data_IF_185126143182
#
_entry.id   IF_185126143182
#
_cell.length_a   1.000
_cell.length_b   1.000
_cell.length_c   1.000
_cell.angle_alpha   90.00
_cell.angle_beta   90.00
_cell.angle_gamma   90.00
#
_symmetry.space_group_name_H-M   'P 1'
#
loop_
_entity.id
_entity.type
_entity.pdbx_description
1 polymer ?
#
# COMPACT_ATOMS: atom_id res chain seq x y z
N UNK A 1 -33.22 -1.30 18.35
CA UNK A 1 -31.97 -0.78 18.12
C UNK A 1 -32.14 0.79 17.08
N UNK A 2 -31.54 1.90 17.95
CA UNK A 2 -31.32 3.00 16.67
C UNK A 2 -30.46 2.67 15.34
N UNK A 3 -30.55 3.08 14.50
CA UNK A 3 -29.86 3.28 13.19
C UNK A 3 -28.64 3.61 13.65
N UNK A 4 -28.49 5.10 14.00
CA UNK A 4 -27.25 5.43 14.40
C UNK A 4 -26.48 4.73 15.35
N UNK A 5 -26.74 3.96 16.49
CA UNK A 5 -26.27 3.17 17.19
C UNK A 5 -25.99 2.18 16.87
N UNK A 6 -26.40 1.75 15.93
CA UNK A 6 -26.04 0.43 15.10
C UNK A 6 -24.42 0.48 14.17
N UNK A 7 -24.77 1.93 13.64
CA UNK A 7 -23.67 2.33 12.51
C UNK A 7 -22.50 3.10 13.69
N UNK A 8 -22.65 3.19 14.68
CA UNK A 8 -21.68 3.79 15.82
C UNK A 8 -20.87 2.44 16.43
N UNK A 9 -21.57 1.72 16.42
CA UNK A 9 -21.02 0.05 16.85
C UNK A 9 -19.84 -0.43 15.78
N UNK A 10 -21.11 -0.16 14.89
CA UNK A 10 -19.63 -0.61 13.22
C UNK A 10 -18.45 -0.19 13.02
N UNK A 11 -18.71 1.11 13.13
CA UNK A 11 -17.55 1.82 13.15
C UNK A 11 -16.48 1.65 14.21
N UNK A 12 -16.90 1.69 15.23
CA UNK A 12 -16.01 0.55 16.39
C UNK A 12 -15.26 -0.50 15.82
N UNK A 13 -16.30 -1.29 15.27
CA UNK A 13 -16.10 -2.96 15.11
C UNK A 13 -14.88 -2.66 13.93
N UNK A 14 -14.95 -1.59 13.10
CA UNK A 14 -13.98 -1.68 11.63
C UNK A 14 -12.62 -0.99 12.27
N UNK A 15 -12.51 0.03 13.42
CA UNK A 15 -11.38 0.51 13.81
C UNK A 15 -10.21 -0.94 14.38
N UNK A 16 -10.91 -1.67 15.35
CA UNK A 16 -11.04 -2.15 15.91
C UNK A 16 -10.19 -3.80 15.23
N UNK A 17 -11.17 -4.22 13.92
CA UNK A 17 -10.08 -5.12 13.15
C UNK A 17 -9.33 -4.75 12.31
N UNK A 18 -9.67 -3.62 11.60
CA UNK A 18 -8.34 -3.00 11.08
C UNK A 18 -6.94 -2.81 11.86
N UNK A 19 -7.19 -2.24 12.93
CA UNK A 19 -5.87 -1.99 13.89
C UNK A 19 -5.63 -3.44 14.21
N UNK A 20 -6.89 -4.40 14.79
CA UNK A 20 -5.97 -5.73 14.78
C UNK A 20 -4.94 -6.47 13.68
N UNK A 21 -5.40 -6.11 12.53
CA UNK A 21 -5.13 -6.93 11.10
C UNK A 21 -3.48 -5.64 10.92
N UNK A 22 -3.50 -4.52 10.79
CA UNK A 22 -2.16 -3.86 10.60
C UNK A 22 -1.19 -4.24 11.60
N UNK A 23 -1.75 -4.34 13.38
CA UNK A 23 -0.59 -5.01 14.18
C UNK A 23 0.19 -6.14 14.69
N UNK A 24 -0.57 -7.07 13.25
CA UNK A 24 -0.55 -8.76 13.27
C UNK A 24 1.08 -8.60 12.66
N UNK A 25 2.17 -7.78 11.35
CA UNK A 25 3.09 -7.99 10.94
C UNK A 25 4.30 -7.12 11.42
N UNK A 26 3.91 -6.10 12.78
CA UNK A 26 4.78 -5.46 13.60
C UNK A 26 4.89 -6.65 14.85
N UNK A 27 4.03 -6.95 15.43
CA UNK A 27 3.89 -7.90 16.55
C UNK A 27 5.17 -9.52 16.05
N UNK A 28 4.50 -9.82 14.83
CA UNK A 28 5.42 -11.04 14.26
C UNK A 28 7.10 -10.56 14.17
N UNK A 29 7.14 -9.14 13.73
CA UNK A 29 8.59 -8.70 13.64
C UNK A 29 9.27 -8.29 15.17
N UNK A 30 8.46 -7.83 16.56
CA UNK A 30 9.11 -8.13 17.34
C UNK A 30 9.21 -9.28 17.93
N UNK A 31 9.19 -9.82 17.91
CA UNK A 31 8.94 -11.31 18.74
C UNK A 31 10.58 -12.05 17.76
N UNK A 32 10.44 -11.60 16.59
CA UNK A 32 11.85 -11.90 15.45
C UNK A 32 13.18 -11.57 16.28
N UNK A 33 12.99 -10.80 16.33
CA UNK A 33 14.13 -9.57 17.06
C UNK A 33 14.93 -10.03 18.58
N UNK A 34 14.19 -10.85 19.09
CA UNK A 34 14.58 -10.72 20.52
C UNK A 34 15.19 -12.15 20.79
N UNK A 35 15.31 -13.23 19.73
CA UNK A 35 15.82 -14.55 19.21
C UNK A 35 16.80 -14.63 18.71
N UNK A 36 17.14 -15.78 18.34
CA UNK A 36 18.27 -16.01 17.67
C UNK A 36 18.55 -16.56 16.49
N UNK A 37 19.67 -16.19 15.20
CA UNK A 37 19.39 -16.46 14.09
C UNK A 37 18.48 -17.22 13.51
N UNK A 38 18.13 -18.07 13.87
CA UNK A 38 17.00 -19.31 13.48
C UNK A 38 16.19 -18.92 13.62
N UNK A 39 15.51 -18.17 14.33
CA UNK A 39 14.10 -17.00 14.71
C UNK A 39 13.88 -16.35 13.30
N UNK A 40 15.09 -15.95 13.32
CA UNK A 40 14.86 -14.67 12.56
C UNK A 40 14.56 -15.17 11.01
N UNK A 41 14.82 -16.33 10.80
CA UNK A 41 15.03 -16.64 8.92
C UNK A 41 13.43 -17.30 9.65
N UNK A 42 12.93 -18.00 9.94
CA UNK A 42 11.68 -18.40 9.96
C UNK A 42 10.65 -17.49 10.35
N UNK A 43 11.05 -15.73 10.45
CA UNK A 43 10.17 -14.86 11.01
C UNK A 43 9.51 -14.38 9.60
N UNK A 44 11.11 -14.24 8.88
CA UNK A 44 10.92 -13.71 7.20
C UNK A 44 10.47 -14.57 6.63
N UNK A 45 10.60 -16.03 6.55
CA UNK A 45 9.36 -17.15 5.73
C UNK A 45 8.05 -16.90 6.19
N UNK A 46 7.14 -16.74 7.13
CA UNK A 46 6.06 -16.38 7.89
C UNK A 46 5.60 -15.20 7.22
N UNK A 47 6.41 -14.23 6.91
CA UNK A 47 6.06 -12.52 6.58
C UNK A 47 5.51 -13.17 5.11
N UNK A 48 7.30 -13.48 4.41
CA UNK A 48 6.68 -14.21 2.80
C UNK A 48 5.88 -14.68 2.94
N UNK A 49 5.51 -15.73 3.32
CA UNK A 49 4.03 -16.24 3.15
C UNK A 49 2.75 -15.68 3.32
N UNK A 50 2.59 -14.47 3.90
CA UNK A 50 1.74 -13.66 4.54
C UNK A 50 1.54 -13.18 2.93
N UNK A 51 3.10 -12.43 2.49
CA UNK A 51 2.55 -11.65 1.34
C UNK A 51 2.14 -12.33 0.07
N UNK A 52 2.33 -13.95 -0.40
CA UNK A 52 1.02 -14.59 -1.05
C UNK A 52 0.12 -14.72 -0.78
N UNK A 53 -0.46 -14.94 0.54
CA UNK A 53 -1.14 -15.20 0.81
C UNK A 53 -2.26 -13.71 0.91
N UNK A 54 -1.65 -12.50 1.26
CA UNK A 54 -2.78 -11.23 0.78
C UNK A 54 -2.44 -11.09 -0.54
N UNK A 55 -1.58 -11.33 -1.70
CA UNK A 55 -2.01 -11.56 -2.85
C UNK A 55 -2.93 -11.76 -3.70
N UNK A 56 -3.02 -13.69 -3.35
CA UNK A 56 -4.15 -14.16 -3.82
C UNK A 56 -5.09 -13.78 -3.61
N UNK A 57 -4.95 -13.06 -1.94
CA UNK A 57 -6.65 -12.43 -1.45
C UNK A 57 -6.93 -11.48 -1.83
N UNK A 58 -5.94 -10.70 -2.22
CA UNK A 58 -6.23 -9.50 -3.09
C UNK A 58 -7.15 -9.57 -4.65
N UNK A 59 -6.22 -10.43 -5.40
CA UNK A 59 -6.67 -10.97 -6.50
C UNK A 59 -8.65 -11.72 -6.46
N UNK A 60 -8.52 -12.61 -5.26
CA UNK A 60 -10.01 -12.86 -5.53
C UNK A 60 -11.06 -11.84 -5.12
N UNK A 61 -10.62 -10.91 -4.13
CA UNK A 61 -11.88 -9.87 -3.68
C UNK A 61 -12.00 -9.17 -5.15
N UNK A 62 -10.40 -8.69 -5.97
CA UNK A 62 -11.07 -7.93 -7.02
C UNK A 62 -12.18 -8.71 -8.14
N UNK A 63 -11.66 -10.52 -8.11
CA UNK A 63 -12.00 -10.96 -8.97
C UNK A 63 -13.99 -11.27 -9.00
N UNK A 64 -13.71 -11.91 -8.04
CA UNK A 64 -15.11 -12.25 -7.06
C UNK A 64 -16.06 -11.13 -6.54
N UNK A 65 -15.36 -10.24 -6.11
CA UNK A 65 -16.33 -9.43 -5.16
C UNK A 65 -16.12 -7.69 -6.14
N UNK A 66 -15.26 -7.15 -5.88
CA UNK A 66 -15.48 -5.84 -6.56
C UNK A 66 -15.80 -5.66 -7.94
N UNK A 67 -15.40 -6.28 -8.70
CA UNK A 67 -15.19 -6.19 -9.97
C UNK A 67 -16.78 -6.95 -10.70
N UNK A 68 -17.17 -7.99 -10.16
CA UNK A 68 -18.89 -7.99 -9.89
C UNK A 68 -19.82 -7.55 -9.72
N UNK A 69 -19.55 -6.87 -8.77
CA UNK A 69 -20.60 -6.12 -7.86
C UNK A 69 -20.37 -4.16 -8.55
N UNK A 70 -19.33 -3.93 -8.67
CA UNK A 70 -19.42 -2.71 -9.86
C UNK A 70 -20.01 -3.04 -10.96
N UNK A 71 -19.71 -3.75 -11.55
CA UNK A 71 -20.70 -4.35 -13.26
C UNK A 71 -22.39 -4.50 -12.72
N UNK A 72 -22.27 -5.14 -11.87
CA UNK A 72 -24.11 -5.10 -11.26
C UNK A 72 -24.36 -3.85 -10.89
N UNK A 73 -24.28 -3.00 -10.18
CA UNK A 73 -24.07 -1.94 -9.91
C UNK A 73 -24.72 -1.02 -11.24
N UNK A 74 -23.34 -0.88 -11.64
CA UNK A 74 -23.85 -0.22 -13.35
C UNK A 74 -24.65 -0.06 -14.09
N UNK A 75 -25.01 -1.94 -14.67
CA UNK A 75 -25.83 -2.06 -15.29
C UNK A 75 -27.49 -2.05 -14.59
N UNK A 76 -27.24 -2.74 -13.28
CA UNK A 76 -29.17 -2.24 -12.81
C UNK A 76 -29.58 -1.13 -13.44
N UNK A 77 -29.04 -0.36 -12.86
CA UNK A 77 -29.09 1.16 -12.51
C UNK A 77 -29.12 2.04 -13.89
N UNK A 78 -30.37 2.19 -14.65
CA UNK A 78 -31.03 3.11 -15.48
C UNK A 78 -30.22 4.37 -15.59
N UNK A 79 -30.44 5.25 -14.44
CA UNK A 79 -30.20 6.42 -14.54
C UNK A 79 -28.60 7.24 -14.10
N UNK A 80 -27.82 5.55 -14.49
CA UNK A 80 -26.24 6.00 -14.15
C UNK A 80 -25.67 5.96 -16.00
N UNK A 81 -26.11 7.52 -16.58
CA UNK A 81 -25.46 7.30 -17.94
C UNK A 81 -23.73 7.35 -18.06
N UNK A 82 -23.25 6.98 -18.37
CA UNK A 82 -21.55 6.98 -18.69
C UNK A 82 -21.79 7.40 -20.27
N UNK A 83 -20.78 8.13 -20.55
CA UNK A 83 -20.11 8.94 -21.93
C UNK A 83 -21.53 8.44 -22.86
N UNK A 84 -22.91 8.88 -22.28
CA UNK A 84 -24.01 8.93 -22.91
C UNK A 84 -24.78 7.89 -23.36
N UNK A 85 -24.44 6.69 -22.88
CA UNK A 85 -25.32 5.35 -23.37
C UNK A 85 -25.58 4.82 -21.94
N UNK A 86 -26.90 3.96 -21.91
CA UNK A 86 -27.90 4.10 -21.39
C UNK A 86 -28.13 2.16 -21.54
N UNK A 87 -27.47 1.55 -22.50
CA UNK A 87 -26.95 -0.03 -22.44
C UNK A 87 -26.13 -0.88 -21.90
N UNK A 88 -26.21 -1.43 -21.22
CA UNK A 88 -25.88 -2.77 -20.27
C UNK A 88 -24.36 -3.08 -20.73
N UNK A 89 -24.39 -3.07 -21.69
CA UNK A 89 -23.40 -3.84 -22.34
C UNK A 89 -21.86 -3.16 -22.50
N UNK A 90 -22.40 -1.72 -23.15
CA UNK A 90 -21.57 -0.79 -22.83
C UNK A 90 -21.33 -0.16 -21.95
N UNK A 91 -22.28 -0.20 -20.79
CA UNK A 91 -21.68 0.38 -19.82
C UNK A 91 -20.88 -0.55 -18.82
N UNK A 92 -21.48 -2.03 -19.31
CA UNK A 92 -19.96 -3.31 -18.99
C UNK A 92 -18.68 -2.42 -19.32
N UNK A 93 -18.35 -2.45 -20.66
CA UNK A 93 -17.31 -1.97 -21.13
C UNK A 93 -16.51 -1.11 -20.71
N UNK A 94 -17.39 0.07 -20.56
CA UNK A 94 -16.50 1.16 -19.73
C UNK A 94 -16.33 0.99 -18.57
N UNK A 95 -16.69 0.30 -17.72
CA UNK A 95 -15.98 -0.08 -16.83
C UNK A 95 -14.66 -1.16 -16.34
N UNK A 96 -14.79 -1.98 -17.63
CA UNK A 96 -13.60 -2.48 -17.90
C UNK A 96 -12.36 -1.42 -18.22
N UNK A 97 -12.56 -0.74 -19.19
CA UNK A 97 -12.30 0.61 -19.69
C UNK A 97 -11.26 1.23 -18.44
N UNK A 98 -12.01 1.68 -17.68
CA UNK A 98 -11.78 2.29 -16.07
C UNK A 98 -10.99 1.64 -15.32
N UNK A 99 -11.26 -0.07 -15.15
CA UNK A 99 -10.17 -1.29 -14.54
C UNK A 99 -8.85 -0.73 -15.21
N UNK A 100 -8.78 -0.65 -16.15
CA UNK A 100 -7.36 -0.94 -17.51
C UNK A 100 -6.97 0.38 -17.02
N UNK A 101 -7.30 1.33 -16.98
CA UNK A 101 -6.82 2.99 -16.85
C UNK A 101 -6.54 2.87 -15.66
N UNK A 102 -6.83 2.48 -14.39
CA UNK A 102 -6.57 2.30 -12.86
C UNK A 102 -5.07 1.41 -13.05
N UNK A 103 -5.07 0.48 -13.88
CA UNK A 103 -3.63 -0.72 -13.94
C UNK A 103 -2.79 0.23 -15.19
N UNK A 104 -2.68 1.00 -15.90
CA UNK A 104 -1.34 1.66 -16.57
C UNK A 104 -1.47 2.75 -15.86
N UNK A 105 -2.21 3.14 -15.18
CA UNK A 105 -2.05 4.57 -14.41
C UNK A 105 -0.66 3.98 -13.19
N UNK A 106 -1.30 3.13 -12.57
CA UNK A 106 -0.70 2.05 -11.27
C UNK A 106 1.26 1.72 -12.20
N UNK A 107 0.95 1.21 -13.26
CA UNK A 107 2.62 0.82 -14.21
C UNK A 107 3.01 1.65 -14.34
N UNK A 108 2.24 3.38 -14.59
CA UNK A 108 3.16 4.62 -15.28
C UNK A 108 3.73 4.98 -13.45
N UNK A 109 2.91 5.07 -13.00
CA UNK A 109 3.57 5.30 -11.24
C UNK A 109 4.69 4.49 -11.05
N UNK A 110 4.95 3.55 -11.18
CA UNK A 110 5.79 2.54 -10.71
C UNK A 110 7.03 2.58 -11.29
N UNK A 111 6.38 2.73 -12.84
CA UNK A 111 7.78 2.00 -14.17
C UNK A 111 8.36 3.40 -14.97
N UNK A 112 7.76 4.57 -14.77
CA UNK A 112 7.90 5.57 -15.09
C UNK A 112 7.91 7.29 -14.34
N UNK A 113 7.45 6.67 -13.18
CA UNK A 113 7.86 8.22 -12.56
C UNK A 113 9.14 7.78 -11.15
N UNK A 114 9.49 6.66 -11.67
CA UNK A 114 10.69 6.55 -10.28
C UNK A 114 11.89 7.13 -11.14
N UNK A 115 11.73 8.63 -10.94
CA UNK A 115 13.44 9.23 -11.12
C UNK A 115 14.36 8.51 -11.19
N UNK A 116 15.42 8.45 -11.91
CA UNK A 116 16.42 7.62 -11.60
C UNK A 116 16.99 8.76 -10.87
N UNK A 117 17.42 8.47 -9.78
CA UNK A 117 18.31 9.00 -8.59
C UNK A 117 19.65 8.66 -8.93
N UNK A 118 20.28 8.96 -10.12
CA UNK A 118 21.45 9.19 -10.31
C UNK A 118 21.36 9.88 -9.43
N UNK A 119 21.65 10.32 -8.42
CA UNK A 119 22.56 11.43 -7.53
C UNK A 119 23.81 11.36 -7.92
N UNK A 120 24.50 11.63 -8.74
CA UNK A 120 25.45 11.98 -9.43
C UNK A 120 25.91 13.66 -8.67
N UNK A 121 25.75 13.42 -7.87
CA UNK A 121 26.10 14.86 -6.92
C UNK A 121 27.56 14.52 -5.81
N UNK A 122 28.76 14.36 -6.42
CA UNK A 122 29.71 14.78 -5.67
C UNK A 122 29.91 15.60 -4.68
N UNK A 123 29.28 15.25 -3.56
CA UNK A 123 29.41 16.24 -2.13
C UNK A 123 29.53 15.22 -1.06
N UNK A 124 31.05 15.54 -1.07
CA UNK A 124 31.59 15.21 0.02
C UNK A 124 31.53 14.05 1.33
N UNK A 125 31.91 12.99 1.10
CA UNK A 125 32.03 12.24 2.16
C UNK A 125 33.61 11.69 2.76
N UNK A 126 34.54 12.49 1.95
CA UNK A 126 35.96 12.77 2.04
C UNK A 126 36.15 13.25 3.08
N UNK A 127 35.05 13.84 4.15
CA UNK A 127 35.31 14.36 5.51
C UNK A 127 35.57 13.25 6.51
N UNK A 128 34.63 12.24 6.66
CA UNK A 128 34.74 11.10 7.25
C UNK A 128 36.02 10.46 7.18
N UNK A 129 36.05 10.09 6.11
CA UNK A 129 37.45 9.27 5.84
C UNK A 129 38.95 9.55 6.41
N UNK A 130 38.98 11.00 6.04
CA UNK A 130 40.29 11.79 6.48
C UNK A 130 40.66 12.15 7.89
N UNK A 131 39.54 11.92 8.93
CA UNK A 131 39.47 11.91 10.35
C UNK A 131 39.69 10.46 11.24
N UNK A 132 39.83 9.71 10.34
CA UNK A 132 39.50 8.39 10.73
C UNK A 132 40.79 7.79 10.56
N UNK A 133 41.77 7.57 9.27
CA UNK A 133 42.85 7.52 9.08
C UNK A 133 43.40 8.34 9.66
N UNK A 134 43.55 9.58 10.35
CA UNK A 134 44.94 10.28 11.28
C UNK A 134 44.75 10.05 12.87
N UNK A 135 43.60 9.47 13.25
CA UNK A 135 43.21 8.98 14.61
C UNK A 135 44.38 7.52 14.76
N UNK A 136 44.17 6.99 13.71
CA UNK A 136 44.56 5.62 13.66
C UNK A 136 46.46 5.03 13.62
N UNK A 137 46.95 5.83 12.69
CA UNK A 137 48.09 6.29 12.39
C UNK A 137 49.04 6.78 13.55
N UNK A 138 48.64 7.44 14.43
CA UNK A 138 49.21 7.95 15.56
C UNK A 138 49.88 6.98 16.62
N UNK A 139 49.15 6.30 16.40
CA UNK A 139 49.24 4.82 17.78
C UNK A 139 50.56 3.80 17.42
N UNK A 140 50.95 3.54 16.16
CA UNK A 140 51.52 2.71 15.60
C UNK A 140 52.93 3.03 14.57
N UNK A 141 53.57 3.64 15.13
CA UNK A 141 54.85 3.65 14.80
C UNK A 141 56.28 4.48 15.44
N UNK A 142 56.73 4.26 16.77
CA UNK A 142 57.85 5.04 16.79
C UNK A 142 58.93 3.71 16.41
N UNK A 143 60.22 4.98 15.71
CA UNK A 143 61.53 4.66 15.20
C UNK A 143 61.33 3.71 14.27
N UNK A 144 61.98 3.53 13.31
CA UNK A 144 63.40 4.50 12.98
C UNK A 144 63.46 4.37 11.38
N UNK A 145 64.41 5.07 10.70
CA UNK A 145 65.33 5.18 9.78
C UNK A 145 64.63 5.44 8.34
N UNK A 146 65.07 6.44 7.18
CA UNK A 146 65.81 7.23 6.40
C UNK A 146 65.40 6.88 5.01
N UNK A 147 65.13 7.95 4.43
CA UNK A 147 65.65 8.59 2.81
C UNK A 147 64.19 9.12 2.14
N UNK A 148 65.03 9.96 1.67
CA UNK A 148 64.35 11.44 0.97
C UNK A 148 63.26 11.18 -0.37
N UNK A 149 62.37 11.92 -1.10
CA UNK A 149 62.34 12.53 -1.98
C UNK A 149 61.47 13.82 -2.30
N UNK A 150 61.98 14.64 -2.70
CA UNK A 150 60.87 15.69 -3.41
C UNK A 150 59.97 16.70 -3.17
N UNK A 151 59.66 17.43 -2.83
CA UNK A 151 58.42 18.37 -2.70
C UNK A 151 58.40 19.19 -3.57
N UNK A 152 57.86 18.79 -4.60
CA UNK A 152 57.13 20.36 -5.77
C UNK A 152 55.78 20.93 -5.74
N UNK A 153 56.00 22.13 -5.07
CA UNK A 153 55.17 23.36 -4.38
C UNK A 153 54.65 23.34 -6.09
N UNK A 154 53.08 23.60 -6.42
CA UNK A 154 52.01 24.37 -7.15
C UNK A 154 50.69 25.23 -6.67
N UNK A 155 51.74 26.23 -6.20
CA UNK A 155 50.55 27.73 -6.36
C UNK A 155 48.49 27.48 -5.92
N UNK A 156 48.26 27.28 -4.62
CA UNK A 156 47.18 28.20 -4.78
C UNK A 156 46.69 29.37 -4.99
N UNK A 157 45.36 29.35 -6.41
CA UNK A 157 45.05 30.90 -6.27
C UNK A 157 43.36 30.65 -5.72
N UNK A 158 43.47 31.30 -4.43
CA UNK A 158 42.60 32.32 -4.35
C UNK A 158 41.58 33.00 -5.21
N UNK A 159 40.31 32.62 -5.95
CA UNK A 159 39.78 33.51 -6.51
C UNK A 159 38.18 33.09 -6.27
N UNK A 160 37.33 34.05 -5.80
CA UNK A 160 35.95 33.89 -6.37
C UNK A 160 34.84 32.74 -5.06
N UNK A 161 34.73 33.79 -4.06
CA UNK A 161 33.73 33.16 -3.41
C UNK A 161 32.47 34.36 -4.42
N UNK A 162 31.22 33.22 -4.57
CA UNK A 162 29.99 33.90 -4.80
C UNK A 162 29.31 32.67 -5.29
N UNK A 163 28.19 32.18 -4.63
CA UNK A 163 26.64 32.39 -4.39
C UNK A 163 26.12 32.42 -3.44
N UNK A 164 25.52 33.16 -2.35
CA UNK A 164 24.54 33.06 -1.47
C UNK A 164 23.21 32.58 -2.86
N UNK A 165 23.07 31.64 -3.00
CA UNK A 165 21.00 31.89 -3.72
C UNK A 165 20.49 30.45 -3.33
N UNK A 166 20.05 30.83 -2.46
CA UNK A 166 18.14 30.56 -2.28
C UNK A 166 18.16 29.07 -1.79
N UNK A 167 18.50 28.91 -0.45
CA UNK A 167 17.62 27.86 0.69
C UNK A 167 16.22 26.98 0.57
N UNK A 168 15.46 28.45 0.70
CA UNK A 168 14.16 27.91 -0.29
C UNK A 168 13.72 27.47 -1.39
N UNK A 169 14.39 27.59 -2.62
CA UNK A 169 14.13 26.54 -3.51
C UNK A 169 14.65 25.56 -3.71
N UNK A 170 15.57 25.10 -2.92
CA UNK A 170 16.84 23.95 -2.25
C UNK A 170 15.87 23.00 -1.49
N UNK A 171 14.92 23.28 -0.43
CA UNK A 171 14.28 22.99 0.77
C UNK A 171 12.67 22.18 0.03
N UNK A 172 12.15 22.90 -1.23
CA UNK A 172 11.00 22.85 -1.89
C UNK A 172 11.56 22.10 -3.16
N UNK A 173 12.72 21.65 -3.42
CA UNK A 173 13.00 20.52 -4.56
C UNK A 173 13.39 19.58 -3.70
N UNK A 174 14.06 19.56 -2.36
CA UNK A 174 14.23 18.71 -1.48
C UNK A 174 12.77 17.96 -1.48
N UNK A 175 11.70 18.12 -0.48
CA UNK A 175 10.71 18.19 -0.31
C UNK A 175 9.94 17.66 -1.37
N UNK A 176 9.84 18.23 -2.48
CA UNK A 176 9.47 17.47 -3.44
C UNK A 176 10.15 16.45 -4.22
N UNK A 177 11.51 16.47 -4.30
CA UNK A 177 11.86 14.70 -4.58
C UNK A 177 11.56 13.95 -3.60
N UNK A 178 11.44 14.18 -2.43
CA UNK A 178 11.04 13.17 -1.27
C UNK A 178 9.56 12.89 -1.31
N UNK A 179 8.67 14.14 -1.65
CA UNK A 179 7.44 13.55 -2.06
C UNK A 179 7.29 12.97 -3.47
N UNK A 180 7.92 12.82 -4.33
CA UNK A 180 7.91 12.18 -5.85
C UNK A 180 8.35 10.88 -5.78
N UNK A 181 9.41 11.06 -4.14
CA UNK A 181 10.13 9.22 -3.65
C UNK A 181 9.32 8.34 -3.04
N UNK A 182 8.44 9.45 -2.13
CA UNK A 182 7.18 8.62 -1.55
C UNK A 182 6.19 8.17 -2.16
N UNK A 183 5.93 8.68 -3.26
CA UNK A 183 4.47 8.72 -4.43
C UNK A 183 5.14 7.58 -5.20
N UNK A 184 6.61 7.27 -5.66
CA UNK A 184 6.40 6.28 -6.08
C UNK A 184 7.14 4.73 -5.45
N UNK A 185 6.59 4.97 -4.12
CA UNK A 185 6.47 3.89 -3.28
C UNK A 185 5.35 2.69 -3.38
N UNK A 186 5.34 1.99 -4.35
CA UNK A 186 4.45 0.85 -4.21
C UNK A 186 3.73 0.65 -2.66
N UNK A 187 4.07 1.12 -1.34
CA UNK A 187 3.47 0.76 -0.70
C UNK A 187 2.32 1.78 -0.49
N UNK A 188 2.40 3.07 -0.91
CA UNK A 188 2.45 4.13 -1.09
C UNK A 188 0.57 3.88 -1.81
N UNK A 189 0.81 3.66 -2.90
CA UNK A 189 -0.11 3.36 -3.61
C UNK A 189 -0.97 2.45 -3.27
N UNK A 190 -0.62 1.35 -3.19
CA UNK A 190 -1.70 0.26 -2.25
C UNK A 190 -2.24 0.35 -1.22
N UNK A 191 -1.52 1.33 -0.62
CA UNK A 191 -2.45 1.88 1.02
C UNK A 191 -3.35 2.80 0.50
N UNK A 192 -3.38 3.90 -0.58
CA UNK A 192 -4.44 4.30 -0.95
C UNK A 192 -5.28 3.67 -1.84
N UNK A 193 -5.05 3.18 -2.28
CA UNK A 193 -6.05 2.07 -3.12
C UNK A 193 -7.07 1.06 -2.15
N UNK A 194 -6.29 0.47 -1.61
CA UNK A 194 -7.01 -0.01 -0.36
C UNK A 194 -7.83 0.71 0.31
N UNK A 195 -7.31 2.04 1.01
CA UNK A 195 -8.41 3.30 1.73
C UNK A 195 -9.47 3.28 1.02
N UNK A 196 -9.47 3.91 -0.27
CA UNK A 196 -10.23 4.27 -1.29
C UNK A 196 -11.27 3.15 -1.60
N UNK A 197 -11.38 1.96 -1.28
CA UNK A 197 -11.69 0.46 -1.17
C UNK A 197 -12.51 0.66 0.06
N UNK A 198 -11.74 0.66 0.98
CA UNK A 198 -12.44 0.86 2.43
C UNK A 198 -13.45 1.96 2.88
N UNK A 199 -13.12 2.90 2.48
CA UNK A 199 -14.05 3.92 1.73
C UNK A 199 -15.21 3.44 1.42
N UNK A 200 -14.83 3.03 0.49
CA UNK A 200 -16.31 2.91 -0.35
C UNK A 200 -17.14 1.22 0.08
N UNK A 201 -16.97 0.66 1.03
CA UNK A 201 -16.86 -0.74 1.66
C UNK A 201 -17.89 0.01 2.87
N UNK A 202 -17.05 0.64 3.61
CA UNK A 202 -17.79 2.10 4.55
C UNK A 202 -19.08 2.41 4.28
N UNK A 203 -19.09 3.30 3.08
CA UNK A 203 -20.05 4.04 2.32
C UNK A 203 -21.38 3.19 2.18
N UNK A 204 -21.18 1.80 1.75
CA UNK A 204 -21.90 0.25 1.84
C UNK A 204 -23.01 0.82 2.97
N UNK A 205 -22.03 0.78 3.88
CA UNK A 205 -23.11 0.43 5.52
C UNK A 205 -23.34 1.71 5.43
N UNK A 206 -23.04 2.52 5.04
CA UNK A 206 -23.60 3.68 5.93
C UNK A 206 -24.82 4.58 5.42
N UNK A 207 -24.88 4.25 3.90
CA UNK A 207 -26.36 4.14 2.78
C UNK A 207 -27.44 3.41 3.13
N UNK A 208 -26.79 2.01 3.88
CA UNK A 208 -28.25 1.64 4.49
C UNK A 208 -28.98 1.93 5.71
N UNK A 209 -30.25 2.15 5.26
CA UNK A 209 -31.50 2.44 6.23
C UNK A 209 -31.90 1.23 7.09
N UNK A 210 -31.82 0.24 7.10
CA UNK A 210 -32.05 -1.12 7.89
C UNK A 210 -31.00 -1.26 8.62
N UNK A 211 -30.92 -1.72 10.28
CA UNK A 211 -30.38 -2.01 11.11
C UNK A 211 -30.04 -3.63 10.84
N UNK A 212 -30.50 -4.31 10.25
CA UNK A 212 -30.05 -5.60 10.29
C UNK A 212 -29.30 -5.79 8.85
N UNK A 213 -29.27 -4.79 7.85
CA UNK A 213 -28.45 -5.06 6.66
C UNK A 213 -27.43 -4.53 6.98
N UNK A 214 -27.47 -3.17 7.64
CA UNK A 214 -26.10 -2.88 8.44
C UNK A 214 -25.39 -3.62 8.94
N UNK A 215 -25.07 -4.45 10.24
CA UNK A 215 -24.97 -5.46 10.70
C UNK A 215 -24.04 -6.80 9.32
N UNK A 216 -25.01 -6.56 9.31
CA UNK A 216 -25.04 -7.93 7.82
C UNK A 216 -24.01 -8.04 6.52
N UNK A 217 -23.74 -6.20 6.15
CA UNK A 217 -22.60 -5.78 5.77
C UNK A 217 -21.11 -5.62 6.74
N UNK A 218 -21.63 -5.37 7.75
CA UNK A 218 -20.21 -5.06 8.15
C UNK A 218 -19.89 -6.09 8.91
N UNK A 219 -20.49 -7.23 9.04
CA UNK A 219 -19.90 -8.93 9.13
C UNK A 219 -18.95 -9.53 8.08
N UNK A 220 -19.75 -8.74 6.94
CA UNK A 220 -18.89 -9.37 5.18
C UNK A 220 -17.67 -8.77 5.46
N UNK A 221 -17.48 -7.55 5.36
CA UNK A 221 -16.53 -6.81 4.96
C UNK A 221 -15.28 -7.11 6.38
N UNK A 222 -16.00 -7.03 7.56
CA UNK A 222 -15.25 -7.01 8.87
C UNK A 222 -14.59 -8.71 8.79
N UNK A 223 -14.85 -9.54 7.67
CA UNK A 223 -14.38 -11.21 8.10
C UNK A 223 -12.63 -11.03 7.13
N UNK A 224 -12.80 -9.44 6.62
CA UNK A 224 -11.72 -10.07 5.38
C UNK A 224 -10.96 -8.76 5.95
N UNK A 225 -11.53 -7.45 6.26
CA UNK A 225 -10.80 -6.21 6.88
C UNK A 225 -9.50 -6.07 7.08
N UNK A 226 -9.44 -7.69 7.94
CA UNK A 226 -7.72 -7.46 8.77
C UNK A 226 -6.73 -8.25 7.88
N UNK A 227 -7.21 -9.12 7.09
CA UNK A 227 -6.81 -9.13 6.06
C UNK A 227 -5.95 -8.47 5.30
N UNK A 228 -6.55 -7.20 4.45
CA UNK A 228 -6.31 -6.19 4.23
C UNK A 228 -5.14 -5.66 4.83
N UNK A 229 -5.88 -5.27 6.16
CA UNK A 229 -4.48 -4.73 7.28
C UNK A 229 -3.24 -5.13 7.68
N UNK A 230 -3.13 -6.26 7.08
CA UNK A 230 -1.85 -7.33 7.30
C UNK A 230 -1.25 -7.00 6.10
N UNK A 231 -1.90 -7.02 4.85
CA UNK A 231 -1.27 -7.04 3.46
C UNK A 231 -0.56 -5.14 3.64
N UNK A 232 -1.13 -4.27 4.08
CA UNK A 232 -0.46 -2.76 3.94
C UNK A 232 0.69 -2.88 4.82
N UNK A 233 0.06 -3.25 6.01
CA UNK A 233 1.54 -3.19 7.20
C UNK A 233 2.36 -4.13 6.50
N UNK A 234 2.51 -5.14 5.97
CA UNK A 234 3.98 -5.84 5.30
C UNK A 234 4.20 -4.87 4.59
N UNK A 235 3.39 -4.74 3.10
CA UNK A 235 4.01 -3.79 2.31
C UNK A 235 4.49 -2.53 2.71
N UNK A 236 3.95 -1.73 3.90
CA UNK A 236 4.78 -0.73 4.37
C UNK A 236 6.30 -1.15 5.09
N UNK A 237 6.09 -2.05 5.69
CA UNK A 237 7.24 -2.93 6.79
C UNK A 237 8.87 -2.98 5.36
N UNK A 238 7.94 -3.59 3.99
CA UNK A 238 9.03 -4.00 3.79
C UNK A 238 10.13 -2.67 2.67
N UNK A 239 9.41 -1.36 2.67
CA UNK A 239 10.09 -0.27 2.11
C UNK A 239 10.65 0.72 2.72
N UNK A 240 11.51 1.18 2.60
CA UNK A 240 12.67 1.82 3.91
C UNK A 240 12.11 3.72 3.47
N UNK A 241 11.00 3.23 4.39
CA UNK A 241 9.70 4.43 4.88
C UNK A 241 10.09 5.11 5.90
N UNK A 242 10.20 6.38 6.35
CA UNK A 242 10.22 6.84 7.74
C UNK A 242 9.11 6.39 8.38
N UNK A 243 9.04 6.17 10.12
CA UNK A 243 8.48 5.33 10.53
C UNK A 243 7.26 6.15 11.07
N UNK A 244 7.28 7.57 10.73
CA UNK A 244 5.70 8.64 10.77
C UNK A 244 5.38 8.31 9.62
N UNK A 245 5.66 8.50 8.06
CA UNK A 245 5.09 8.23 7.37
C UNK A 245 4.52 6.91 6.84
N UNK A 246 5.49 5.63 7.67
CA UNK A 246 4.11 4.37 7.81
C UNK A 246 3.17 4.32 8.87
N UNK A 247 3.08 5.12 9.69
CA UNK A 247 2.00 5.19 10.86
C UNK A 247 0.68 6.10 10.80
N UNK A 248 1.31 7.09 9.76
CA UNK A 248 0.12 8.34 8.94
C UNK A 248 -0.46 7.28 8.37
N UNK A 249 0.26 6.34 7.00
CA UNK A 249 -0.41 5.76 6.02
C UNK A 249 -1.82 4.49 6.55
N UNK A 250 -0.98 3.69 8.05
CA UNK A 250 -1.22 2.97 8.73
C UNK A 250 -2.97 3.58 9.18
N UNK A 251 -2.66 4.98 9.75
CA UNK A 251 -4.06 5.67 10.02
C UNK A 251 -5.09 6.32 9.04
N UNK A 252 -4.74 6.58 7.90
CA UNK A 252 -5.56 6.86 6.84
C UNK A 252 -6.16 5.89 6.23
N UNK A 253 -5.44 4.38 6.14
CA UNK A 253 -6.25 3.53 5.78
C UNK A 253 -7.09 2.69 7.20
N UNK A 254 -6.78 2.82 8.58
CA UNK A 254 -7.57 2.17 9.53
C UNK A 254 -8.81 3.18 9.76
N UNK A 255 -8.92 4.84 9.53
CA UNK A 255 -9.38 5.64 9.21
C UNK A 255 -10.96 5.59 8.04
N UNK A 256 -10.22 5.01 6.99
CA UNK A 256 -10.91 5.15 5.55
C UNK A 256 -12.56 4.74 5.76
N UNK A 257 -12.64 3.41 6.48
CA UNK A 257 -13.82 2.73 6.24
C UNK A 257 -14.86 3.53 7.31
N UNK A 258 -14.83 3.98 8.52
CA UNK A 258 -15.19 4.61 9.34
C UNK A 258 -15.62 6.43 8.79
N UNK A 259 -14.44 6.70 7.64
CA UNK A 259 -15.43 7.78 6.54
C UNK A 259 -15.86 7.92 6.06
N UNK A 260 -16.17 6.05 5.30
CA UNK A 260 -17.11 5.63 4.45
C UNK A 260 -18.21 5.84 4.66
N UNK A 261 -18.54 5.20 6.00
CA UNK A 261 -19.97 5.17 6.79
C UNK A 261 -20.34 6.22 7.05
N UNK A 262 -19.78 7.19 7.90
CA UNK A 262 -19.88 8.92 7.89
C UNK A 262 -20.57 9.63 6.61
N UNK A 263 -19.59 9.63 5.70
CA UNK A 263 -20.05 9.86 4.60
C UNK A 263 -21.15 9.45 3.81
N UNK A 264 -21.61 7.79 3.72
CA UNK A 264 -22.66 7.53 3.01
C UNK A 264 -24.19 7.54 3.91
N UNK A 265 -23.77 7.89 5.06
CA UNK A 265 -24.42 8.25 6.02
C UNK A 265 -25.19 9.64 5.37
N UNK A 266 -24.06 10.79 5.04
CA UNK A 266 -24.61 11.94 4.69
C UNK A 266 -25.39 12.12 3.39
N UNK A 267 -24.99 11.08 2.68
CA UNK A 267 -24.51 11.04 1.10
C UNK A 267 -25.70 10.03 0.94
N UNK A 268 -27.21 10.28 1.32
CA UNK A 268 -28.54 10.00 0.85
C UNK A 268 -28.42 9.51 -0.87
N UNK A 269 -27.96 10.07 -1.33
CA UNK A 269 -28.39 10.13 -3.10
C UNK A 269 -27.32 10.15 -3.90
N UNK A 270 -26.58 11.00 -3.95
CA UNK A 270 -25.87 11.73 -4.62
C UNK A 270 -24.33 11.68 -4.98
N UNK A 271 -24.06 10.42 -5.94
CA UNK A 271 -22.66 10.33 -6.58
C UNK A 271 -22.00 8.96 -6.94
N UNK A 272 -23.56 8.20 -6.95
CA UNK A 272 -22.86 6.59 -7.24
C UNK A 272 -22.44 6.45 -8.83
N UNK A 273 -22.49 7.42 -9.86
CA UNK A 273 -21.80 7.15 -10.64
C UNK A 273 -20.26 7.56 -10.34
N UNK A 274 -19.87 8.70 -9.95
CA UNK A 274 -18.69 9.02 -9.42
C UNK A 274 -17.93 8.18 -8.58
N UNK A 275 -18.61 7.12 -7.83
CA UNK A 275 -18.11 6.15 -6.72
C UNK A 275 -17.83 4.74 -7.81
N UNK A 276 -18.41 4.64 -8.80
CA UNK A 276 -18.22 3.79 -9.74
C UNK A 276 -17.16 3.47 -10.60
N UNK A 277 -16.88 4.90 -10.79
CA UNK A 277 -15.77 5.05 -11.93
C UNK A 277 -14.11 5.31 -10.86
N UNK A 278 -14.53 5.86 -9.25
CA UNK A 278 -13.70 5.78 -8.80
C UNK A 278 -13.21 4.11 -8.47
N UNK A 279 -14.55 3.36 -7.74
CA UNK A 279 -14.01 1.72 -7.47
C UNK A 279 -13.46 1.04 -8.90
N UNK A 280 -14.18 1.14 -9.78
CA UNK A 280 -13.35 0.60 -11.11
C UNK A 280 -11.77 0.91 -11.43
N UNK A 281 -11.58 2.04 -10.86
CA UNK A 281 -10.05 2.72 -11.44
C UNK A 281 -9.17 2.14 -10.31
N UNK A 282 -9.92 1.82 -8.92
CA UNK A 282 -9.21 1.23 -7.69
C UNK A 282 -9.25 0.07 -7.88
N UNK A 283 -9.50 -1.07 -8.22
CA UNK A 283 -10.09 -2.09 -8.53
C UNK A 283 -8.63 -2.55 -9.76
N UNK A 284 -8.62 -1.85 -11.18
CA UNK A 284 -7.50 -1.47 -11.71
C UNK A 284 -5.78 -1.59 -10.87
N UNK A 285 -5.79 -0.87 -10.13
CA UNK A 285 -4.72 -0.61 -8.96
C UNK A 285 -4.46 -1.62 -8.46
N UNK A 286 -5.83 -2.27 -7.56
CA UNK A 286 -5.15 -3.35 -6.58
C UNK A 286 -4.89 -4.55 -7.46
N UNK A 287 -5.16 -5.08 -8.55
CA UNK A 287 -5.11 -5.93 -9.85
C UNK A 287 -3.55 -5.64 -9.87
N UNK A 288 -2.85 -4.61 -10.25
CA UNK A 288 -1.55 -4.29 -10.80
C UNK A 288 -0.72 -4.73 -9.35
N UNK A 289 -1.02 -4.07 -8.27
CA UNK A 289 -0.45 -4.35 -7.02
C UNK A 289 -0.15 -5.61 -6.40
N UNK A 290 -1.30 -6.45 -6.61
CA UNK A 290 -1.67 -7.86 -6.57
C UNK A 290 -0.88 -8.61 -6.99
N UNK A 291 -0.31 -8.15 -8.67
CA UNK A 291 0.19 -8.69 -9.33
C UNK A 291 1.94 -8.56 -9.01
N UNK A 292 2.10 -7.33 -8.47
CA UNK A 292 3.44 -6.98 -8.02
C UNK A 292 4.09 -7.81 -6.74
N UNK A 293 3.13 -7.23 -6.16
CA UNK A 293 3.71 -8.54 -4.51
C UNK A 293 4.03 -9.99 -4.93
N UNK A 294 3.30 -10.17 -6.00
CA UNK A 294 3.45 -11.48 -6.35
C UNK A 294 4.86 -12.04 -7.15
N UNK A 295 5.07 -10.89 -8.08
CA UNK A 295 5.93 -11.42 -8.96
C UNK A 295 7.19 -10.83 -7.83
N UNK A 296 7.27 -9.95 -7.13
CA UNK A 296 8.77 -9.58 -5.93
C UNK A 296 8.78 -10.80 -4.93
N UNK A 297 7.86 -11.86 -5.00
CA UNK A 297 8.08 -12.85 -3.92
C UNK A 297 8.59 -14.09 -5.22
N UNK A 298 8.09 -14.18 -6.18
CA UNK A 298 8.52 -14.95 -7.03
C UNK A 298 10.12 -14.46 -7.49
N UNK A 299 10.30 -13.86 -7.76
CA UNK A 299 11.88 -13.46 -8.93
C UNK A 299 13.06 -13.77 -7.52
N UNK A 300 12.67 -13.66 -6.00
CA UNK A 300 13.60 -14.05 -4.81
C UNK A 300 14.07 -15.74 -5.00
N UNK A 301 15.52 -16.05 -5.13
CA UNK A 301 16.01 -17.04 -5.35
C UNK A 301 15.87 -18.12 -3.55
N UNK A 302 14.28 -18.70 -3.95
CA UNK A 302 13.81 -20.11 -3.07
C UNK A 302 14.32 -21.35 -3.31
N UNK A 303 14.33 -22.10 -2.81
CA UNK A 303 14.33 -23.85 -2.93
C UNK A 303 13.14 -23.79 -3.12
N UNK A 304 12.79 -25.55 -3.69
CA UNK A 304 11.47 -25.91 -4.44
C UNK A 304 10.42 -25.86 -3.17
N UNK A 305 10.97 -26.65 -2.29
CA UNK A 305 9.92 -26.25 -0.81
C UNK A 305 9.46 -25.56 -0.62
N UNK A 306 9.61 -24.36 -0.45
CA UNK A 306 9.40 -23.05 0.01
C UNK A 306 8.80 -22.39 -1.46
N UNK A 307 8.92 -22.35 -2.56
CA UNK A 307 7.87 -21.81 -3.48
C UNK A 307 6.71 -23.15 -3.45
N UNK A 308 6.67 -23.91 -3.01
CA UNK A 308 5.66 -24.73 -3.14
C UNK A 308 5.05 -24.31 -1.79
N UNK A 309 5.41 -24.14 -0.80
CA UNK A 309 4.34 -23.40 0.42
C UNK A 309 4.04 -22.12 0.28
N UNK A 310 4.06 -21.06 -0.73
CA UNK A 310 4.03 -20.10 -1.29
C UNK A 310 2.58 -20.34 -2.12
N UNK A 311 3.39 -20.81 -3.15
CA UNK A 311 1.67 -21.06 -4.56
C UNK A 311 0.85 -21.57 -3.64
N UNK A 312 0.86 -22.89 -2.28
CA UNK A 312 -0.58 -23.45 -1.62
C UNK A 312 -0.51 -22.01 -0.87
N UNK A 313 0.01 -21.35 0.02
CA UNK A 313 -0.64 -20.15 0.41
C UNK A 313 -1.66 -18.88 -0.51
N UNK A 314 -1.38 -18.56 -1.56
CA UNK A 314 -1.66 -18.16 -2.76
C UNK A 314 -2.84 -19.05 -2.97
N UNK A 315 -3.18 -20.24 -3.63
CA UNK A 315 -4.03 -20.73 -3.93
C UNK A 315 -5.28 -21.06 -2.48
N UNK A 316 -4.70 -21.40 -1.24
CA UNK A 316 -5.65 -21.17 -0.07
C UNK A 316 -6.14 -20.12 0.63
N UNK A 317 -5.14 -18.77 -0.30
CA UNK A 317 -6.28 -17.62 0.29
C UNK A 317 -7.27 -17.18 -0.60
N UNK A 318 -7.02 -17.94 -2.07
CA UNK A 318 -8.04 -17.92 -3.29
C UNK A 318 -9.48 -18.57 -2.89
N UNK A 319 -9.03 -19.89 -2.43
CA UNK A 319 -10.24 -20.71 -1.82
C UNK A 319 -11.02 -20.65 -0.70
N UNK A 320 -10.32 -19.63 0.31
CA UNK A 320 -11.08 -18.92 1.48
C UNK A 320 -11.82 -17.47 1.30
N UNK A 321 -11.34 -16.75 0.33
CA UNK A 321 -11.60 -15.92 -0.31
C UNK A 321 -12.96 -15.92 -1.01
N UNK A 322 -13.06 -17.40 -1.81
CA UNK A 322 -14.18 -17.63 -2.31
C UNK A 322 -15.35 -17.65 -1.34
N UNK A 323 -14.89 -18.52 -1.07
CA UNK A 323 -16.25 -19.10 0.48
C UNK A 323 -16.59 -18.10 0.99
N UNK A 324 -15.52 -17.49 1.42
CA UNK A 324 -15.75 -15.72 2.69
C UNK A 324 -17.12 -15.46 1.51
N UNK A 325 -17.00 -15.14 0.00
CA UNK A 325 -17.50 -14.46 -0.51
C UNK A 325 -19.10 -14.88 -1.01
N UNK A 326 -18.96 -15.98 -0.70
CA UNK A 326 -20.22 -17.18 -1.29
C UNK A 326 -20.94 -17.20 0.17
N UNK A 327 -20.77 -17.17 1.44
CA UNK A 327 -21.15 -17.64 2.43
C UNK A 327 -22.10 -16.12 2.69
N UNK A 328 -21.24 -14.99 2.06
CA UNK A 328 -21.84 -13.30 2.45
C UNK A 328 -23.10 -13.13 1.76
N UNK A 329 -22.90 -13.42 0.40
CA UNK A 329 -23.73 -13.75 -0.46
C UNK A 329 -25.56 -14.50 -0.05
N UNK A 330 -25.14 -15.76 0.36
CA UNK A 330 -26.40 -16.44 1.07
C UNK A 330 -27.22 -15.59 2.46
N UNK A 331 -25.85 -15.03 3.35
CA UNK A 331 -26.68 -14.39 4.15
C UNK A 331 -27.28 -13.17 3.89
N UNK A 332 -26.92 -12.20 3.06
CA UNK A 332 -27.45 -10.83 2.21
C UNK A 332 -28.40 -11.17 1.53
N UNK A 333 -29.42 -12.08 1.56
CA UNK A 333 -30.13 -11.77 0.01
C UNK A 333 -30.83 -10.61 -0.12
N UNK A 334 -30.24 -10.43 -1.56
CA UNK A 334 -30.64 -8.81 -1.97
C UNK A 334 -32.42 -9.07 -1.84
N UNK A 335 -32.49 -8.17 -0.78
CA UNK A 335 -33.42 -7.05 -1.77
C UNK A 335 -33.60 -5.79 -2.03
N UNK A 336 -33.03 -5.82 -3.32
CA UNK A 336 -32.93 -4.18 -3.87
C UNK A 336 -34.00 -3.39 -3.88
N UNK A 337 -34.00 -2.51 -3.33
CA UNK A 337 -35.31 -1.52 -3.54
C UNK A 337 -34.55 -0.95 -4.60
#
# INVERSE_FOLDING_TARGET
>A
MDLLLAKAICIFAFVSVATFGCSIPYLIGLFGQKQNIEHEKKVKNILSNLNCFGSGFIFSIVMFHLLPETIMIVSSHKDIVIFNTSDADMKTLYIFFFVFIGFCVQLALEYVLPVDSNYCCVANDDVKSMLNDNFSKTLVKGKKDSINIDMHSVSVNEDKYHHACDSEHFKKKQNFSQFLHVLTLQSFFLTVSLAVHSCNEGMIVGMSDDVHFVFINSFCILSHKWIAGVTVALSLNQNNISKNLKTILLVIFIFSSPLGIILGHLIQSSGEKLTCIINAISIGSLLFIGCEILLNEIKQKYSRKVRLTKWLSFCCSCVIAFFLIIATVRIAPHHHH
#
